data_IF_773195312859
#
_entry.id   IF_773195312859
#
_cell.length_a   1.000
_cell.length_b   1.000
_cell.length_c   1.000
_cell.angle_alpha   90.00
_cell.angle_beta   90.00
_cell.angle_gamma   90.00
#
_symmetry.space_group_name_H-M   'P 1'
#
loop_
_entity.id
_entity.type
_entity.pdbx_description
1 polymer ?
#
# COMPACT_ATOMS: atom_id res chain seq x y z
N UNK A 1 -13.09 14.91 3.17
CA UNK A 1 -12.56 14.21 2.41
C UNK A 1 -11.70 12.79 3.28
N UNK A 2 -10.56 13.35 3.45
CA UNK A 2 -10.11 12.45 4.75
C UNK A 2 -10.87 11.68 5.90
N UNK A 3 -11.30 12.82 6.76
CA UNK A 3 -11.97 12.03 7.29
C UNK A 3 -12.94 10.64 7.27
N UNK A 4 -13.81 10.89 5.63
CA UNK A 4 -14.76 10.00 5.58
C UNK A 4 -14.35 9.04 5.36
N UNK A 5 -12.92 8.67 4.65
CA UNK A 5 -12.22 7.81 4.36
C UNK A 5 -11.97 6.98 6.10
N UNK A 6 -10.89 7.51 6.67
CA UNK A 6 -11.04 6.95 7.80
C UNK A 6 -11.91 6.31 8.40
N UNK A 7 -12.83 7.18 8.70
CA UNK A 7 -14.16 6.59 9.23
C UNK A 7 -14.77 5.34 8.91
N UNK A 8 -14.99 5.55 7.41
CA UNK A 8 -15.81 3.99 6.44
C UNK A 8 -14.72 2.94 6.51
N UNK A 9 -13.28 3.50 5.78
CA UNK A 9 -12.57 2.19 5.29
C UNK A 9 -11.22 1.89 6.52
N UNK A 10 -11.58 2.84 7.67
CA UNK A 10 -10.07 2.59 8.52
C UNK A 10 -10.69 2.84 10.02
N UNK A 11 -12.09 2.37 10.12
CA UNK A 11 -12.35 3.01 11.35
C UNK A 11 -12.16 4.21 12.32
N UNK A 12 -11.37 5.46 11.94
CA UNK A 12 -11.08 6.61 12.40
C UNK A 12 -9.83 6.37 13.18
N UNK A 13 -9.01 5.43 12.45
CA UNK A 13 -7.58 4.83 12.95
C UNK A 13 -6.45 5.81 13.34
N UNK A 14 -6.49 6.49 11.38
CA UNK A 14 -5.59 6.94 10.83
C UNK A 14 -5.33 8.60 10.67
N UNK A 15 -6.65 8.79 10.94
CA UNK A 15 -6.47 10.75 10.86
C UNK A 15 -5.59 10.88 12.15
N UNK A 16 -5.62 10.80 13.09
CA UNK A 16 -5.13 10.74 14.31
C UNK A 16 -3.42 10.44 14.20
N UNK A 17 -3.27 9.96 13.34
CA UNK A 17 -1.69 9.70 13.16
C UNK A 17 -1.05 10.08 11.49
N UNK A 18 -1.91 11.03 10.75
CA UNK A 18 -1.70 11.55 9.79
C UNK A 18 -1.08 12.87 9.69
N UNK A 19 -0.40 13.44 9.63
CA UNK A 19 -0.04 14.96 8.74
C UNK A 19 -0.22 14.73 7.15
N UNK A 20 -0.94 15.55 6.37
CA UNK A 20 -1.56 15.75 5.30
C UNK A 20 -0.54 16.61 4.61
N UNK A 21 0.02 16.61 3.40
CA UNK A 21 0.88 17.37 2.55
C UNK A 21 0.55 17.36 1.31
N UNK A 22 -0.09 18.27 0.60
CA UNK A 22 -0.22 18.58 -0.76
C UNK A 22 0.66 19.56 -1.38
N UNK A 23 1.97 18.65 -2.58
CA UNK A 23 2.72 19.34 -2.83
C UNK A 23 1.90 19.20 -4.62
N UNK A 24 2.41 20.51 -5.28
CA UNK A 24 2.09 21.55 -5.93
C UNK A 24 2.81 20.95 -7.62
N UNK A 25 3.93 20.17 -7.50
CA UNK A 25 4.88 20.22 -8.39
C UNK A 25 5.72 18.88 -8.10
N UNK A 26 6.10 18.24 -8.69
CA UNK A 26 6.63 16.67 -9.39
C UNK A 26 7.81 16.76 -9.90
N UNK A 27 9.13 16.09 -9.89
CA UNK A 27 9.97 15.61 -11.08
C UNK A 27 9.27 14.83 -11.82
N UNK A 28 9.44 15.04 -13.03
CA UNK A 28 8.64 14.53 -14.20
C UNK A 28 9.10 13.13 -14.45
N UNK A 29 10.13 12.20 -13.68
CA UNK A 29 10.60 11.26 -13.91
C UNK A 29 10.70 10.07 -12.63
N UNK A 30 9.50 10.75 -11.52
CA UNK A 30 9.34 10.10 -10.58
C UNK A 30 8.15 9.03 -11.34
N UNK A 31 8.22 7.86 -10.73
CA UNK A 31 7.18 6.79 -11.31
C UNK A 31 5.65 6.69 -9.76
N UNK A 32 5.71 7.59 -9.18
CA UNK A 32 4.70 7.97 -7.98
C UNK A 32 4.26 8.90 -8.06
N UNK A 33 2.51 8.95 -7.63
CA UNK A 33 1.95 10.80 -7.65
C UNK A 33 1.94 10.66 -6.03
N UNK A 34 2.11 9.94 -5.37
CA UNK A 34 1.81 10.09 -3.90
C UNK A 34 3.30 9.42 -3.08
N UNK A 35 3.55 9.67 -1.60
CA UNK A 35 3.93 8.82 -0.49
C UNK A 35 3.27 9.22 0.19
N UNK A 36 4.12 7.71 1.46
CA UNK A 36 3.17 7.74 2.74
C UNK A 36 5.04 7.10 3.42
N UNK A 37 5.43 8.59 3.71
CA UNK A 37 6.41 8.48 4.95
C UNK A 37 6.01 8.32 6.14
N UNK A 38 7.29 7.66 7.54
CA UNK A 38 7.06 7.45 8.54
C UNK A 38 8.36 8.68 9.41
N UNK A 39 7.19 9.24 10.54
CA UNK A 39 8.21 10.62 11.19
C UNK A 39 7.49 10.01 13.05
N UNK A 40 8.67 10.14 13.53
CA UNK A 40 8.92 9.72 14.90
C UNK A 40 8.95 8.37 15.17
N UNK A 41 8.99 7.63 16.19
CA UNK A 41 9.40 6.24 16.93
C UNK A 41 8.08 5.60 17.33
N UNK A 42 6.95 6.52 18.51
CA UNK A 42 5.97 6.55 19.18
C UNK A 42 5.19 7.23 19.99
N UNK A 43 3.49 7.54 19.52
CA UNK A 43 3.22 6.60 18.40
C UNK A 43 3.38 7.18 17.18
N UNK A 44 3.59 5.88 16.19
CA UNK A 44 4.33 6.56 15.01
C UNK A 44 3.16 7.23 14.03
N UNK A 45 3.77 8.45 13.87
CA UNK A 45 3.06 9.64 12.62
C UNK A 45 3.19 9.62 11.40
N UNK A 46 2.30 9.75 10.29
CA UNK A 46 2.77 9.20 8.60
C UNK A 46 2.72 10.62 8.80
N UNK A 47 3.60 11.00 7.35
CA UNK A 47 3.54 12.05 6.53
C UNK A 47 2.59 11.36 5.04
N UNK A 48 1.71 11.77 4.73
CA UNK A 48 0.87 11.77 3.61
C UNK A 48 1.40 12.87 2.80
N UNK A 49 2.26 12.64 1.31
CA UNK A 49 2.23 13.68 0.09
C UNK A 49 1.54 13.21 -0.88
N UNK A 50 0.85 14.20 -1.55
CA UNK A 50 -0.06 14.07 -2.74
C UNK A 50 0.46 14.57 -3.70
N UNK A 51 0.73 14.36 -4.70
CA UNK A 51 1.35 15.47 -6.07
C UNK A 51 0.08 15.84 -7.17
N UNK A 52 -0.73 17.00 -7.11
CA UNK A 52 -1.40 17.14 -8.16
C UNK A 52 -0.67 17.46 -9.21
N UNK A 53 0.67 17.47 -9.61
CA UNK A 53 1.08 17.66 -10.87
C UNK A 53 2.32 16.73 -11.35
N UNK A 54 2.17 15.96 -12.90
CA UNK A 54 3.42 15.66 -12.85
C UNK A 54 3.88 15.74 -14.40
N UNK A 55 5.13 17.01 -14.15
CA UNK A 55 5.79 17.42 -15.07
C UNK A 55 4.23 18.24 -15.38
N UNK A 56 4.18 18.57 -16.63
CA UNK A 56 3.14 19.55 -17.08
C UNK A 56 1.58 19.04 -16.69
N UNK A 57 1.30 18.09 -16.66
CA UNK A 57 -0.05 17.26 -16.37
C UNK A 57 -0.63 17.40 -14.99
N UNK A 58 -1.82 18.07 -15.14
CA UNK A 58 -2.38 17.98 -13.70
C UNK A 58 -3.15 16.66 -13.17
N UNK A 59 -3.30 16.22 -12.59
CA UNK A 59 -3.69 14.83 -11.98
C UNK A 59 -5.45 14.90 -12.15
N UNK A 60 -6.03 14.18 -12.04
CA UNK A 60 -7.59 14.41 -11.99
C UNK A 60 -7.95 14.14 -10.70
N UNK A 61 -8.91 14.37 -10.28
CA UNK A 61 -9.68 14.65 -8.93
C UNK A 61 -9.49 12.28 -8.58
N UNK A 62 -10.37 11.97 -9.75
CA UNK A 62 -10.23 10.46 -9.26
C UNK A 62 -8.64 9.97 -9.03
N UNK A 63 -7.98 10.30 -10.04
CA UNK A 63 -6.40 9.81 -9.79
C UNK A 63 -5.89 10.32 -8.28
N UNK A 64 -6.01 11.20 -7.94
CA UNK A 64 -5.88 12.07 -6.41
C UNK A 64 -6.49 11.51 -5.54
N UNK A 65 -7.80 10.96 -5.73
CA UNK A 65 -8.75 9.68 -4.82
C UNK A 65 -7.67 8.34 -4.18
N UNK A 66 -7.65 8.08 -5.42
CA UNK A 66 -6.85 6.39 -5.64
C UNK A 66 -5.54 7.09 -4.84
N UNK A 67 -4.92 7.87 -5.09
CA UNK A 67 -3.92 8.10 -4.31
C UNK A 67 -3.71 7.99 -2.69
N UNK A 68 -4.81 8.51 -2.76
CA UNK A 68 -4.98 9.34 -1.23
C UNK A 68 -5.39 8.38 -0.48
N UNK A 69 -6.31 6.73 -1.45
CA UNK A 69 -7.00 6.28 -0.46
C UNK A 69 -5.73 5.21 -0.49
N UNK A 70 -4.19 4.98 -1.59
CA UNK A 70 -3.24 4.25 -1.64
C UNK A 70 -2.78 4.58 -0.35
N UNK A 71 -2.32 5.82 -0.02
CA UNK A 71 -1.43 6.34 1.47
C UNK A 71 -1.85 5.88 2.13
N UNK A 72 -3.01 6.19 2.72
CA UNK A 72 -4.42 5.81 3.60
C UNK A 72 -4.03 4.32 4.05
N UNK A 73 -4.00 3.39 3.36
CA UNK A 73 -3.64 1.83 3.70
C UNK A 73 -2.28 1.60 3.83
N UNK A 74 -1.36 2.34 3.12
CA UNK A 74 0.05 2.62 4.01
C UNK A 74 -0.10 2.74 5.47
N UNK A 75 -0.43 3.67 5.98
CA UNK A 75 -0.49 4.72 7.07
C UNK A 75 -1.28 3.53 7.86
N UNK A 76 -2.41 3.15 7.14
CA UNK A 76 -3.21 2.26 8.31
C UNK A 76 -2.65 1.09 8.97
N UNK A 77 -1.93 -0.13 7.79
CA UNK A 77 -0.93 -0.69 7.79
C UNK A 77 -0.12 -0.57 8.37
N UNK A 78 0.78 0.22 8.42
CA UNK A 78 2.15 1.00 8.98
C UNK A 78 1.46 0.79 10.94
N UNK A 79 0.56 1.24 11.06
CA UNK A 79 0.21 1.30 12.59
C UNK A 79 -0.44 0.31 13.55
N UNK A 80 -0.19 -0.91 12.52
CA UNK A 80 -0.18 -2.32 13.16
C UNK A 80 0.97 -3.12 12.44
N UNK A 81 1.69 -2.92 12.13
CA UNK A 81 3.13 -3.56 11.96
C UNK A 81 4.12 -3.20 12.93
N UNK A 82 4.93 -4.57 13.44
CA UNK A 82 6.22 -4.07 14.27
C UNK A 82 7.53 -4.45 13.36
N UNK A 83 8.05 -3.91 13.73
CA UNK A 83 9.24 -3.87 13.13
C UNK A 83 10.28 -4.54 13.67
N UNK A 84 10.32 -5.50 14.61
CA UNK A 84 11.05 -6.15 15.24
C UNK A 84 11.63 -7.56 14.32
N UNK A 85 12.96 -7.94 14.88
CA UNK A 85 13.39 -9.18 13.78
C UNK A 85 12.53 -10.60 13.79
N UNK A 86 11.76 -10.54 15.36
CA UNK A 86 10.39 -11.48 15.27
C UNK A 86 9.27 -11.27 14.10
N UNK A 87 8.96 -10.77 13.75
CA UNK A 87 8.04 -9.68 13.24
C UNK A 87 7.64 -9.79 11.93
N UNK A 88 9.33 -9.52 11.73
CA UNK A 88 9.64 -9.94 9.79
C UNK A 88 8.61 -10.40 8.96
N UNK A 89 8.25 -11.01 9.28
CA UNK A 89 6.84 -12.55 8.60
C UNK A 89 5.66 -11.53 8.67
N UNK A 90 5.44 -10.93 10.05
CA UNK A 90 3.91 -10.19 9.74
C UNK A 90 4.01 -9.15 9.09
N UNK A 91 5.21 -8.15 8.84
CA UNK A 91 5.78 -6.75 7.94
C UNK A 91 5.34 -7.19 6.88
N UNK A 92 5.80 -8.33 6.13
CA UNK A 92 5.96 -9.11 4.94
C UNK A 92 4.47 -9.24 4.42
N UNK A 93 3.48 -9.99 5.01
CA UNK A 93 2.42 -10.29 4.36
C UNK A 93 1.67 -8.84 4.74
N UNK A 94 1.92 -7.90 5.77
CA UNK A 94 1.21 -7.14 5.41
C UNK A 94 1.44 -5.79 5.02
N UNK A 95 2.46 -5.22 5.35
CA UNK A 95 2.49 -4.06 4.29
C UNK A 95 3.58 -4.48 3.10
N UNK A 96 3.99 -5.76 2.86
CA UNK A 96 5.02 -6.09 1.96
C UNK A 96 6.88 -5.97 2.03
N UNK A 97 7.28 -5.95 0.89
CA UNK A 97 8.85 -6.20 1.28
C UNK A 97 8.84 -4.48 0.91
N UNK A 98 10.23 -4.15 1.68
CA UNK A 98 10.48 -2.93 2.22
C UNK A 98 10.59 -2.24 0.28
N UNK A 99 10.90 -2.57 -0.29
CA UNK A 99 10.94 -2.62 -2.08
C UNK A 99 9.91 -2.46 -2.56
N UNK A 100 8.47 -2.38 -2.50
CA UNK A 100 7.17 -2.24 -2.97
C UNK A 100 6.30 -2.08 -1.73
N UNK A 101 6.46 -2.44 -0.70
CA UNK A 101 5.74 -1.80 0.72
C UNK A 101 3.78 -2.30 -0.42
N UNK A 102 3.83 -3.66 -0.69
CA UNK A 102 2.65 -3.74 -1.43
C UNK A 102 2.25 -5.61 -1.69
N UNK A 103 2.13 -5.39 0.06
CA UNK A 103 2.24 -7.09 0.66
C UNK A 103 0.88 -7.46 0.43
N UNK A 104 0.29 -8.99 0.44
CA UNK A 104 -0.81 -9.64 0.39
C UNK A 104 -1.87 -8.76 1.20
N UNK A 105 -2.19 -8.64 2.28
CA UNK A 105 -2.94 -7.74 3.02
C UNK A 105 -3.18 -6.29 2.30
N UNK A 106 -1.86 -5.50 1.99
CA UNK A 106 -2.07 -3.91 1.55
C UNK A 106 -2.90 -4.72 0.29
N UNK A 107 -2.29 -5.68 -0.87
CA UNK A 107 -2.94 -5.68 -2.35
C UNK A 107 -4.77 -5.91 -1.96
N UNK A 108 -5.32 -6.97 -0.82
CA UNK A 108 -6.76 -7.23 -0.50
C UNK A 108 -7.20 -5.89 0.13
N UNK A 109 -6.60 -5.21 0.03
CA UNK A 109 -8.00 -3.90 1.06
C UNK A 109 -7.26 -2.79 -0.27
N UNK A 110 -6.78 -2.59 -1.02
CA UNK A 110 -6.18 -1.40 -2.05
C UNK A 110 -7.78 -2.02 -3.13
N UNK A 111 -7.67 -3.34 -3.05
CA UNK A 111 -8.32 -3.95 -4.19
C UNK A 111 -10.07 -3.83 -3.51
N UNK A 112 -10.49 -4.30 -2.34
CA UNK A 112 -11.70 -3.94 -1.80
C UNK A 112 -12.24 -2.75 -1.72
N UNK A 113 -11.56 -1.55 -1.19
CA UNK A 113 -12.00 -0.50 -0.89
C UNK A 113 -11.80 0.33 -2.27
N UNK A 114 -11.13 0.23 -3.58
CA UNK A 114 -11.45 0.97 -4.81
C UNK A 114 -12.27 0.19 -5.47
N UNK A 115 -13.09 -0.81 -5.40
CA UNK A 115 -13.72 -1.81 -5.67
C UNK A 115 -15.16 -1.15 -5.36
N UNK A 116 -15.23 -0.67 -4.00
CA UNK A 116 -16.18 0.04 -3.12
C UNK A 116 -16.30 1.46 -3.64
N UNK A 117 -15.12 2.00 -3.65
CA UNK A 117 -14.69 3.59 -4.44
C UNK A 117 -15.76 3.73 -6.08
N UNK A 118 -15.63 2.76 -6.27
CA UNK A 118 -16.12 2.71 -8.18
C UNK A 118 -17.73 2.84 -7.96
N UNK A 119 -18.15 2.20 -6.90
CA UNK A 119 -19.83 2.16 -6.91
C UNK A 119 -20.15 3.69 -6.43
N UNK A 120 -19.16 4.86 -5.64
CA UNK A 120 -19.36 6.36 -5.31
C UNK A 120 -19.25 7.02 -6.28
N UNK A 121 -18.88 7.04 -7.86
CA UNK A 121 -18.81 7.79 -9.11
C UNK A 121 -18.29 6.77 -9.80
N UNK A 122 -18.82 6.84 -11.46
CA UNK A 122 -18.21 6.17 -12.57
C UNK A 122 -17.03 6.52 -12.93
N UNK A 123 -16.16 7.68 -12.68
CA UNK A 123 -15.04 8.21 -13.02
C UNK A 123 -13.52 7.48 -11.93
N UNK A 124 -14.89 7.10 -11.28
CA UNK A 124 -13.30 5.83 -9.79
C UNK A 124 -13.70 4.63 -10.54
N UNK A 125 -14.85 4.44 -11.07
CA UNK A 125 -15.01 2.59 -11.45
C UNK A 125 -13.94 2.62 -12.54
N UNK A 126 -14.02 3.96 -13.11
CA UNK A 126 -13.15 3.88 -14.57
C UNK A 126 -11.02 3.43 -14.13
N UNK A 127 -11.03 4.24 -13.17
CA UNK A 127 -9.98 4.61 -12.61
C UNK A 127 -9.96 2.43 -11.90
N UNK A 128 -10.59 2.30 -11.55
CA UNK A 128 -10.59 0.64 -10.74
C UNK A 128 -10.12 0.15 -11.76
N UNK A 129 -11.52 -0.02 -12.71
CA UNK A 129 -11.07 -1.27 -14.39
C UNK A 129 -9.62 -0.80 -14.96
N UNK A 130 -9.45 0.36 -15.25
CA UNK A 130 -8.24 0.41 -16.07
C UNK A 130 -6.96 0.04 -15.18
N UNK A 131 -6.81 -0.18 -13.87
CA UNK A 131 -5.36 0.05 -13.02
C UNK A 131 -5.98 -2.02 -12.16
N UNK A 132 -6.96 -2.47 -12.47
CA UNK A 132 -7.62 -3.60 -11.99
C UNK A 132 -6.83 -4.76 -13.11
N UNK A 133 -6.04 -5.80 -12.37
CA UNK A 133 -5.67 -6.79 -13.53
C UNK A 133 -6.39 -8.02 -12.50
N UNK A 134 -7.30 -8.73 -12.74
CA UNK A 134 -8.10 -10.14 -11.88
C UNK A 134 -8.63 -9.41 -10.72
N UNK A 135 -7.66 -9.71 -9.40
CA UNK A 135 -7.79 -9.88 -8.15
C UNK A 135 -6.61 -8.96 -7.54
N UNK A 136 -6.28 -7.95 -8.24
CA UNK A 136 -5.10 -7.02 -7.94
C UNK A 136 -5.75 -5.44 -8.83
N UNK A 137 -4.94 -4.47 -7.89
CA UNK A 137 -5.11 -3.02 -8.32
C UNK A 137 -3.07 -3.12 -8.77
N UNK A 138 -2.93 -2.64 -9.79
CA UNK A 138 -1.45 -2.14 -10.45
C UNK A 138 -1.12 -4.07 -10.63
N UNK A 139 -0.71 -4.35 -12.05
CA UNK A 139 0.34 -5.39 -11.89
C UNK A 139 1.17 -5.39 -11.03
N UNK A 140 1.97 -6.32 -10.54
CA UNK A 140 3.00 -6.67 -9.23
C UNK A 140 4.27 -6.79 -10.59
N UNK A 141 4.94 -5.84 -9.74
CA UNK A 141 6.77 -5.88 -10.51
C UNK A 141 7.42 -7.03 -10.45
N UNK A 142 6.22 -8.39 -10.92
CA UNK A 142 7.15 -9.69 -10.44
C UNK A 142 8.50 -9.98 -10.21
N UNK A 143 9.39 -8.96 -10.86
CA UNK A 143 11.11 -8.98 -11.13
C UNK A 143 11.50 -8.38 -9.85
N UNK A 144 10.62 -7.37 -9.27
CA UNK A 144 10.77 -6.58 -8.07
C UNK A 144 10.36 -7.51 -6.68
N UNK A 145 9.62 -7.84 -7.09
CA UNK A 145 9.23 -8.68 -5.83
C UNK A 145 10.38 -10.17 -5.70
N UNK A 146 10.83 -10.77 -7.03
CA UNK A 146 11.63 -12.12 -6.71
C UNK A 146 12.58 -11.20 -6.12
N UNK A 147 13.36 -10.16 -6.63
CA UNK A 147 14.38 -9.77 -5.86
C UNK A 147 14.29 -10.01 -4.27
N UNK A 148 13.57 -9.08 -3.87
CA UNK A 148 12.91 -8.90 -2.43
C UNK A 148 12.87 -10.13 -1.52
N UNK A 149 12.47 -11.14 -2.73
CA UNK A 149 11.86 -12.47 -1.60
C UNK A 149 13.57 -13.33 -1.78
N UNK A 150 14.25 -13.05 -2.65
CA UNK A 150 15.31 -13.86 -2.45
C UNK A 150 16.57 -13.10 -1.78
N UNK A 151 16.52 -11.73 -1.44
CA UNK A 151 16.81 -11.17 -0.60
C UNK A 151 16.69 -11.49 0.48
N UNK A 152 15.83 -11.43 1.34
CA UNK A 152 14.60 -11.69 2.39
C UNK A 152 15.53 -13.47 2.70
N UNK A 153 15.14 -14.46 2.17
CA UNK A 153 16.00 -15.46 2.19
C UNK A 153 17.31 -15.65 2.33
N UNK A 154 17.93 -14.26 2.23
CA UNK A 154 19.30 -14.53 2.05
C UNK A 154 19.96 -13.88 3.46
N UNK A 155 19.06 -13.06 3.96
CA UNK A 155 18.51 -11.74 5.27
C UNK A 155 18.51 -12.81 6.32
N UNK A 156 18.25 -13.89 6.16
CA UNK A 156 17.40 -14.63 7.73
C UNK A 156 17.87 -15.48 7.92
N UNK A 157 18.26 -15.73 9.28
CA UNK A 157 19.05 -17.05 10.08
C UNK A 157 17.40 -17.88 9.98
N UNK A 158 16.29 -18.09 9.74
CA UNK A 158 15.54 -18.90 9.62
C UNK A 158 15.83 -20.15 8.73
N UNK A 159 17.18 -20.69 7.78
CA UNK A 159 16.83 -21.69 7.58
C UNK A 159 16.50 -22.93 8.81
N UNK A 160 16.64 -22.52 9.93
CA UNK A 160 16.57 -23.66 10.67
C UNK A 160 15.24 -24.01 11.16
N UNK A 161 14.15 -22.61 11.06
CA UNK A 161 12.98 -23.17 11.62
C UNK A 161 11.59 -23.43 10.38
N UNK A 162 11.46 -24.51 10.28
CA UNK A 162 10.45 -25.49 9.79
C UNK A 162 9.33 -24.46 9.14
N UNK A 163 9.81 -23.83 7.75
CA UNK A 163 8.15 -23.08 7.36
C UNK A 163 6.96 -24.55 7.19
N UNK A 164 6.21 -24.66 8.11
CA UNK A 164 4.76 -25.38 8.17
C UNK A 164 4.16 -24.46 6.95
N UNK A 165 3.62 -24.97 5.68
CA UNK A 165 2.92 -23.51 5.19
C UNK A 165 1.63 -23.69 5.75
N UNK A 166 1.67 -22.22 6.42
CA UNK A 166 0.34 -22.44 7.76
C UNK A 166 -0.98 -22.18 6.66
N UNK A 167 -0.89 -22.76 5.45
CA UNK A 167 -2.12 -22.54 4.78
C UNK A 167 -1.43 -24.03 3.91
N UNK A 168 -2.60 -25.05 4.04
CA UNK A 168 -2.05 -26.75 3.17
C UNK A 168 -2.53 -26.69 1.43
N UNK A 169 -3.06 -25.74 1.19
CA UNK A 169 -2.72 -25.09 -0.13
C UNK A 169 -3.26 -23.91 -0.38
N UNK A 170 -2.03 -22.70 -0.13
CA UNK A 170 -1.82 -21.54 -0.61
C UNK A 170 -2.27 -21.31 -1.89
N UNK A 171 -3.82 -20.24 -2.44
CA UNK A 171 -4.09 -19.76 -3.32
C UNK A 171 -2.68 -19.68 -4.34
N UNK A 172 -2.41 -20.17 -5.09
CA UNK A 172 -1.01 -19.52 -6.30
C UNK A 172 -1.31 -17.72 -6.12
N UNK A 173 -2.01 -17.25 -6.03
CA UNK A 173 -2.21 -15.83 -5.89
C UNK A 173 -1.94 -15.10 -4.09
N UNK A 174 -1.32 -15.99 -3.25
CA UNK A 174 -1.30 -15.49 -1.70
C UNK A 174 0.20 -15.69 -1.65
N UNK A 175 0.66 -16.19 -2.46
CA UNK A 175 2.35 -16.49 -2.28
C UNK A 175 3.28 -15.63 -2.86
N UNK A 176 2.79 -14.77 -3.25
CA UNK A 176 3.69 -13.48 -4.22
C UNK A 176 4.23 -12.13 -3.24
#
# INVERSE_FOLDING_TARGET
MMKFFDEFFFFGSVTLRIRFLILSVFPSEANEIGSCGHIGTQPPIFDILLHIMRGSQLATLPELVDTLFHEMIHAFLSSFTCYCPKCFRNDHNTVGMRTTSHGPTFRALSYAGMRYLGKWNLALDEVFKARSSGTYIDKPCLIREQRSIEAARQSDPLEHKLMLPYIKNPSPRLLI
#
